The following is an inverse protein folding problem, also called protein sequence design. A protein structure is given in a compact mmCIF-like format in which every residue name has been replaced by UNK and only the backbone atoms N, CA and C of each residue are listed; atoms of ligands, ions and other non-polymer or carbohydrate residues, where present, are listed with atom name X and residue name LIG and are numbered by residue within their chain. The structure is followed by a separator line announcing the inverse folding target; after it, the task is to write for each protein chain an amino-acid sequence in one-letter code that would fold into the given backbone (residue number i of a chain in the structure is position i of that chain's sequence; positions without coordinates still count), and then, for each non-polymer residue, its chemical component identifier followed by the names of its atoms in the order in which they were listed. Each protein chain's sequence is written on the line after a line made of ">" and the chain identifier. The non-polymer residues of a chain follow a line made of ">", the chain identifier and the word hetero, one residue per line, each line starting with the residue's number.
data_IF_782930431160
#
_entry.id   IF_782930431160
#
_cell.length_a   1.000
_cell.length_b   1.000
_cell.length_c   1.000
_cell.angle_alpha   90.00
_cell.angle_beta   90.00
_cell.angle_gamma   90.00
#
_symmetry.space_group_name_H-M   'P 1'
#
loop_
_entity.id
_entity.type
_entity.pdbx_description
1 polymer ?
#
# COMPACT_ATOMS: atom_id res chain seq x y z
N UNK A 1 -11.26 -16.64 -44.91
CA UNK A 1 -12.31 -17.36 -44.49
C UNK A 1 -12.41 -16.73 -42.33
N UNK A 2 -13.27 -16.70 -42.30
CA UNK A 2 -14.40 -16.18 -41.29
C UNK A 2 -14.38 -16.98 -39.62
N UNK A 3 -13.32 -16.18 -38.95
CA UNK A 3 -13.74 -16.75 -37.66
C UNK A 3 -14.23 -16.03 -36.72
N UNK A 4 -15.36 -16.26 -36.48
CA UNK A 4 -15.86 -15.23 -34.92
C UNK A 4 -15.27 -15.72 -33.84
N UNK A 5 -14.93 -15.48 -32.48
CA UNK A 5 -14.47 -16.03 -30.76
C UNK A 5 -15.42 -15.11 -30.45
N UNK A 6 -16.55 -15.49 -29.36
CA UNK A 6 -17.39 -15.08 -28.63
C UNK A 6 -16.81 -14.66 -27.45
N UNK A 7 -17.27 -13.63 -26.69
CA UNK A 7 -16.97 -13.13 -25.94
C UNK A 7 -17.70 -14.04 -24.62
N UNK A 8 -17.25 -14.02 -23.07
CA UNK A 8 -18.17 -14.27 -21.96
C UNK A 8 -17.75 -13.32 -21.19
N UNK A 9 -18.62 -12.31 -20.65
CA UNK A 9 -18.65 -11.58 -19.39
C UNK A 9 -18.62 -12.81 -18.45
N UNK A 10 -18.06 -12.22 -17.20
CA UNK A 10 -19.09 -12.93 -15.96
C UNK A 10 -19.17 -11.78 -15.34
N UNK A 11 -20.49 -11.59 -14.46
CA UNK A 11 -20.88 -10.84 -13.87
C UNK A 11 -20.42 -11.14 -12.26
N UNK A 12 -20.45 -10.04 -12.08
CA UNK A 12 -20.40 -9.65 -10.59
C UNK A 12 -21.52 -9.91 -10.03
N UNK A 13 -21.37 -10.72 -8.32
CA UNK A 13 -22.42 -10.93 -7.71
C UNK A 13 -21.72 -10.46 -6.28
N UNK A 14 -22.39 -8.99 -5.88
CA UNK A 14 -22.00 -8.46 -4.41
C UNK A 14 -23.41 -8.93 -4.08
N UNK A 15 -23.48 -9.80 -2.87
CA UNK A 15 -24.61 -9.51 -1.67
C UNK A 15 -24.17 -8.10 -0.61
N UNK A 16 -25.29 -8.35 -0.12
CA UNK A 16 -25.09 -7.26 1.05
C UNK A 16 -26.03 -8.27 2.17
N UNK A 17 -25.34 -8.22 3.22
CA UNK A 17 -25.89 -8.49 4.68
C UNK A 17 -25.48 -7.76 5.52
N UNK A 18 -25.77 -6.74 6.42
CA UNK A 18 -27.11 -6.56 6.75
C UNK A 18 -27.18 -5.98 8.41
N UNK A 19 -27.21 -4.58 8.48
CA UNK A 19 -27.74 -3.97 10.09
C UNK A 19 -28.05 -4.77 10.63
N UNK A 20 -27.73 -4.40 11.91
CA UNK A 20 -28.60 -4.72 13.02
C UNK A 20 -27.67 -4.21 14.38
N UNK A 21 -28.79 -3.19 14.46
CA UNK A 21 -28.74 -2.30 15.66
C UNK A 21 -29.65 -3.09 16.67
N UNK A 22 -29.09 -2.59 18.34
CA UNK A 22 -30.23 -2.87 19.19
C UNK A 22 -29.17 -2.95 20.47
N UNK A 23 -29.54 -1.93 21.47
CA UNK A 23 -29.36 -2.49 22.91
C UNK A 23 -28.83 -1.43 23.58
N UNK A 24 -29.35 -0.44 23.79
CA UNK A 24 -29.54 0.42 25.61
C UNK A 24 -30.38 -0.35 26.23
N UNK A 25 -29.98 -0.71 27.34
CA UNK A 25 -30.06 -0.22 28.38
C UNK A 25 -28.69 -0.86 29.32
N UNK A 26 -28.98 -0.23 30.70
CA UNK A 26 -29.83 0.14 31.88
C UNK A 26 -29.17 1.62 33.10
N UNK A 27 -30.14 2.16 33.44
CA UNK A 27 -29.30 3.29 34.59
C UNK A 27 -29.42 2.37 35.53
N UNK A 28 -28.20 2.79 36.76
CA UNK A 28 -27.88 2.56 38.04
C UNK A 28 -27.90 3.27 38.68
N UNK A 29 -28.83 3.89 39.34
CA UNK A 29 -28.57 4.87 40.74
C UNK A 29 -27.57 4.33 41.36
N UNK A 30 -26.62 4.89 42.12
CA UNK A 30 -25.81 4.75 42.88
C UNK A 30 -25.71 6.14 43.97
N UNK A 31 -26.25 6.15 45.36
CA UNK A 31 -25.98 7.20 46.39
C UNK A 31 -24.61 6.93 46.96
N UNK A 32 -24.55 8.61 47.37
CA UNK A 32 -23.74 8.39 48.85
C UNK A 32 -21.99 8.57 49.82
N UNK A 33 -21.69 9.54 49.30
CA UNK A 33 -20.09 9.70 49.91
C UNK A 33 -19.61 10.76 49.98
N UNK A 34 -19.79 12.13 50.72
CA UNK A 34 -18.91 12.91 50.52
C UNK A 34 -17.88 13.12 51.28
N UNK A 35 -16.54 12.96 50.20
CA UNK A 35 -15.02 13.29 50.73
C UNK A 35 -14.75 14.52 51.02
N UNK A 36 -14.04 15.13 51.98
CA UNK A 36 -13.77 16.94 51.96
C UNK A 36 -13.06 17.12 50.93
N UNK A 37 -12.75 18.20 50.54
CA UNK A 37 -11.66 18.87 49.80
C UNK A 37 -10.30 18.61 49.89
N UNK A 38 -9.43 18.75 49.35
CA UNK A 38 -8.04 18.52 48.95
C UNK A 38 -7.66 19.67 49.31
N UNK A 39 -7.33 20.44 49.99
CA UNK A 39 -6.20 21.83 49.81
C UNK A 39 -5.99 22.06 48.32
N UNK A 40 -5.85 23.41 47.72
CA UNK A 40 -5.94 23.82 46.28
C UNK A 40 -4.62 23.82 46.12
N UNK A 41 -3.98 22.78 45.00
CA UNK A 41 -2.74 22.63 44.27
C UNK A 41 -2.82 23.53 43.47
N UNK A 42 -1.72 24.65 43.17
CA UNK A 42 -1.88 25.88 42.19
C UNK A 42 -1.92 24.96 40.62
N UNK A 43 -3.03 25.58 40.03
CA UNK A 43 -3.35 25.51 38.53
C UNK A 43 -1.72 25.61 38.42
N UNK A 44 -1.00 25.14 37.65
CA UNK A 44 0.14 24.90 36.84
C UNK A 44 -0.34 24.54 35.87
N UNK A 45 -0.45 26.05 35.19
CA UNK A 45 -0.19 26.78 33.13
C UNK A 45 0.33 25.53 32.67
N UNK A 46 0.54 23.94 32.98
CA UNK A 46 1.57 23.20 31.64
C UNK A 46 0.29 23.11 30.68
N UNK A 47 0.90 23.87 29.43
CA UNK A 47 0.01 23.70 28.19
C UNK A 47 -0.30 21.94 27.93
N UNK A 48 -1.57 21.81 27.88
CA UNK A 48 -2.51 20.54 27.52
C UNK A 48 -1.53 19.70 26.55
N UNK A 49 -0.53 18.23 26.39
CA UNK A 49 0.11 17.82 25.46
C UNK A 49 -1.30 17.38 24.55
N UNK A 50 -1.43 17.69 23.67
CA UNK A 50 -2.07 17.05 22.13
C UNK A 50 -2.34 15.82 22.66
N UNK A 51 -3.86 15.67 22.86
CA UNK A 51 -4.53 14.54 22.82
C UNK A 51 -3.73 13.54 21.68
N UNK A 52 -3.49 11.91 22.30
CA UNK A 52 -2.82 11.05 20.79
C UNK A 52 -3.75 11.10 19.68
N UNK A 53 -4.64 11.04 19.77
CA UNK A 53 -6.11 10.91 18.73
C UNK A 53 -5.84 11.96 17.92
N UNK A 54 -5.01 13.04 18.05
CA UNK A 54 -4.88 14.73 16.96
C UNK A 54 -3.68 14.64 16.46
N UNK A 55 -2.73 13.35 17.20
CA UNK A 55 -1.29 13.27 16.43
C UNK A 55 -1.35 12.28 15.16
N UNK A 56 -1.82 11.61 15.14
CA UNK A 56 -2.11 10.38 14.32
C UNK A 56 -3.46 10.62 13.00
N UNK A 57 -4.47 11.69 13.77
CA UNK A 57 -5.60 11.97 12.58
C UNK A 57 -4.76 13.11 11.85
N UNK A 58 -3.58 13.76 12.34
CA UNK A 58 -2.81 14.53 11.42
C UNK A 58 -1.71 14.37 10.45
N UNK A 59 -0.80 13.03 11.08
CA UNK A 59 -0.53 12.10 10.52
C UNK A 59 -0.76 11.20 9.12
N UNK A 60 -1.96 10.68 9.24
CA UNK A 60 -2.76 10.32 8.45
C UNK A 60 -3.16 10.73 7.43
N UNK A 61 -4.07 12.35 7.79
CA UNK A 61 -3.74 13.26 6.85
C UNK A 61 -2.63 14.03 5.49
N UNK A 62 -1.39 13.83 6.48
CA UNK A 62 -0.28 13.70 5.69
C UNK A 62 -0.08 13.07 4.31
N UNK A 63 -0.06 11.83 5.06
CA UNK A 63 0.21 10.23 4.31
C UNK A 63 -0.64 10.39 2.99
N UNK A 64 -2.26 10.74 3.46
CA UNK A 64 -3.14 10.92 2.35
C UNK A 64 -3.12 12.15 1.13
N UNK A 65 -2.38 13.27 1.50
CA UNK A 65 -2.26 14.25 0.76
C UNK A 65 -0.57 13.71 -0.02
N UNK A 66 0.33 13.33 0.49
CA UNK A 66 1.49 12.84 0.03
C UNK A 66 1.20 11.71 -1.30
N UNK A 67 0.13 10.72 -1.03
CA UNK A 67 0.11 9.88 -1.66
C UNK A 67 -0.75 10.31 -3.15
N UNK A 68 -1.77 11.36 -2.94
CA UNK A 68 -2.67 12.19 -4.11
C UNK A 68 -1.54 12.99 -5.16
N UNK A 69 -0.54 13.58 -4.19
CA UNK A 69 0.03 14.57 -4.74
C UNK A 69 1.00 13.14 -6.36
N UNK A 70 1.63 12.09 -5.60
CA UNK A 70 2.61 11.21 -6.15
C UNK A 70 1.39 10.55 -7.48
N UNK A 71 0.47 10.47 -6.79
CA UNK A 71 -0.45 9.57 -8.17
C UNK A 71 -0.70 10.95 -9.24
N UNK A 72 -0.79 12.30 -8.79
CA UNK A 72 -0.97 13.29 -9.99
C UNK A 72 0.25 13.21 -10.82
N UNK A 73 1.17 13.25 -9.93
CA UNK A 73 2.74 12.67 -10.87
C UNK A 73 2.67 12.02 -11.68
N UNK A 74 2.26 10.49 -11.67
CA UNK A 74 2.30 9.11 -12.45
C UNK A 74 0.94 9.56 -13.31
N UNK A 75 -0.08 10.10 -13.24
CA UNK A 75 -1.17 10.70 -14.22
C UNK A 75 -0.46 12.05 -15.27
N UNK A 76 -0.15 12.91 -15.22
CA UNK A 76 0.55 13.50 -15.48
C UNK A 76 1.93 13.21 -16.46
N UNK A 77 2.31 12.24 -16.15
CA UNK A 77 3.73 11.21 -17.09
C UNK A 77 3.12 10.43 -17.66
N UNK A 78 1.56 9.53 -17.75
CA UNK A 78 0.59 8.84 -18.51
C UNK A 78 0.11 9.93 -19.53
N UNK A 79 -0.67 10.91 -19.16
CA UNK A 79 -0.94 11.97 -19.62
C UNK A 79 0.01 13.02 -20.97
N UNK A 80 1.30 13.11 -20.66
CA UNK A 80 2.61 13.28 -21.21
C UNK A 80 2.88 12.25 -22.66
N UNK A 81 2.55 10.79 -22.11
CA UNK A 81 2.97 9.85 -23.05
C UNK A 81 1.33 9.63 -24.13
N UNK A 82 0.56 9.82 -23.52
CA UNK A 82 -0.24 9.44 -24.71
C UNK A 82 -0.56 11.09 -25.68
N UNK A 83 -0.31 12.30 -25.14
CA UNK A 83 -0.41 13.58 -26.06
C UNK A 83 0.72 13.15 -26.74
N UNK A 84 2.53 12.69 -26.58
CA UNK A 84 3.06 12.17 -27.43
C UNK A 84 3.15 11.22 -28.58
N UNK A 85 2.24 10.38 -28.23
CA UNK A 85 2.19 9.44 -29.22
C UNK A 85 0.58 9.67 -29.92
N UNK A 86 -0.11 10.38 -29.92
CA UNK A 86 -1.75 10.65 -30.30
C UNK A 86 -1.28 12.38 -30.82
N UNK A 87 -0.86 12.64 -32.31
CA UNK A 87 -0.79 13.72 -33.15
C UNK A 87 -1.68 14.73 -33.09
N UNK A 88 -3.31 14.64 -32.24
CA UNK A 88 -3.95 15.90 -31.90
C UNK A 88 -4.26 15.97 -30.48
N UNK A 89 -4.02 14.64 -29.44
CA UNK A 89 -4.46 14.75 -28.33
C UNK A 89 -4.00 16.36 -27.13
N UNK A 90 -5.31 17.17 -26.80
CA UNK A 90 -4.54 17.62 -25.66
C UNK A 90 -4.90 17.54 -24.27
N UNK A 91 -5.00 16.36 -23.81
CA UNK A 91 -5.33 15.96 -23.09
C UNK A 91 -5.69 14.28 -23.08
N UNK A 92 -5.27 13.56 -22.20
CA UNK A 92 -5.63 11.97 -22.26
C UNK A 92 -6.94 11.59 -21.44
N UNK A 93 -7.73 10.97 -22.18
CA UNK A 93 -9.22 11.61 -21.56
C UNK A 93 -9.62 10.87 -20.16
N UNK A 94 -8.26 9.71 -19.62
CA UNK A 94 -8.56 9.24 -18.21
C UNK A 94 -7.73 9.82 -17.31
N UNK A 95 -6.89 11.41 -17.47
CA UNK A 95 -6.47 11.87 -16.30
C UNK A 95 -7.38 11.93 -14.97
N UNK A 96 -8.55 12.02 -15.33
CA UNK A 96 -9.53 12.18 -14.31
C UNK A 96 -9.78 11.06 -13.40
N UNK A 97 -9.89 10.30 -14.38
CA UNK A 97 -9.94 8.96 -13.80
C UNK A 97 -9.07 8.26 -12.85
N UNK A 98 -7.64 8.71 -13.15
CA UNK A 98 -6.38 8.56 -12.95
C UNK A 98 -6.14 8.99 -11.28
N UNK A 99 -6.29 9.95 -11.72
CA UNK A 99 -6.27 11.10 -10.11
C UNK A 99 -7.30 11.08 -9.06
N UNK A 100 -7.82 10.01 -9.34
CA UNK A 100 -9.66 9.68 -8.32
C UNK A 100 -9.04 8.20 -8.43
N UNK A 101 -8.07 7.37 -8.43
CA UNK A 101 -7.34 5.87 -8.36
C UNK A 101 -6.53 6.20 -6.88
N UNK A 102 -6.75 5.31 -6.25
CA UNK A 102 -5.86 4.53 -5.27
C UNK A 102 -4.77 3.56 -5.55
N UNK A 103 -3.50 3.95 -5.47
CA UNK A 103 -2.77 2.49 -5.97
C UNK A 103 -2.06 2.07 -4.84
N UNK A 104 -1.38 1.11 -4.89
CA UNK A 104 -0.09 0.51 -3.53
C UNK A 104 0.96 0.87 -3.35
N UNK A 105 1.49 1.69 -4.32
CA UNK A 105 2.68 1.71 -4.59
C UNK A 105 2.81 2.92 -3.00
N UNK A 106 4.38 3.06 -2.92
CA UNK A 106 4.55 4.36 -1.82
C UNK A 106 4.83 5.77 -2.81
N UNK A 107 4.67 6.66 -1.82
CA UNK A 107 4.59 7.81 -2.57
C UNK A 107 5.98 8.39 -2.82
N UNK A 108 7.18 7.63 -2.55
CA UNK A 108 8.34 7.93 -3.09
C UNK A 108 8.43 7.37 -4.12
N UNK A 109 8.23 5.76 -4.54
CA UNK A 109 8.10 4.90 -5.46
C UNK A 109 7.87 5.84 -6.79
N UNK A 110 6.63 5.97 -6.47
CA UNK A 110 5.59 6.55 -7.25
C UNK A 110 6.11 7.45 -8.07
N UNK A 111 6.46 8.72 -7.38
CA UNK A 111 7.33 9.55 -7.69
C UNK A 111 8.24 9.42 -8.54
N UNK A 112 9.16 8.83 -8.00
CA UNK A 112 10.28 8.38 -9.12
C UNK A 112 10.59 7.71 -9.72
N UNK A 113 9.49 6.73 -10.04
CA UNK A 113 9.01 6.49 -11.18
C UNK A 113 9.16 7.51 -12.46
N UNK A 114 7.83 8.22 -11.83
CA UNK A 114 6.92 8.94 -12.70
C UNK A 114 7.93 10.09 -13.18
N UNK A 115 9.02 10.37 -12.62
CA UNK A 115 9.85 11.66 -12.99
C UNK A 115 10.98 10.83 -13.62
N UNK A 116 11.45 9.71 -13.41
CA UNK A 116 12.53 8.93 -14.37
C UNK A 116 11.69 8.68 -15.42
N UNK A 117 10.59 8.20 -15.66
CA UNK A 117 9.57 7.83 -16.87
C UNK A 117 9.49 8.70 -17.97
N UNK A 118 9.24 10.08 -17.07
CA UNK A 118 9.06 11.63 -17.96
C UNK A 118 10.17 12.10 -18.54
N UNK A 119 11.34 12.15 -17.56
CA UNK A 119 12.49 12.57 -18.09
C UNK A 119 13.33 11.48 -19.42
N UNK A 120 12.80 10.57 -19.32
CA UNK A 120 13.02 9.77 -19.85
C UNK A 120 12.09 10.03 -21.66
N UNK A 121 10.92 9.78 -21.17
CA UNK A 121 10.04 10.15 -22.60
C UNK A 121 10.29 11.48 -23.32
N UNK A 122 10.83 12.71 -22.50
CA UNK A 122 11.52 13.89 -23.00
C UNK A 122 12.75 13.98 -24.12
N UNK A 123 13.39 13.03 -23.56
CA UNK A 123 14.17 12.53 -24.48
C UNK A 123 14.39 11.30 -25.56
N UNK A 124 13.45 10.76 -25.24
CA UNK A 124 13.51 9.67 -26.32
C UNK A 124 13.08 10.13 -27.76
N UNK A 125 13.48 9.66 -28.74
CA UNK A 125 13.19 9.76 -30.16
C UNK A 125 12.18 9.00 -30.99
N UNK A 126 11.33 9.73 -31.76
CA UNK A 126 10.37 8.80 -32.40
C UNK A 126 8.92 8.34 -31.58
N UNK A 127 8.51 7.53 -31.66
CA UNK A 127 7.76 6.57 -30.82
C UNK A 127 7.64 6.68 -29.64
N UNK A 128 7.05 6.84 -28.73
CA UNK A 128 6.91 5.86 -27.53
C UNK A 128 6.52 4.68 -27.09
N UNK A 129 5.86 3.95 -28.00
CA UNK A 129 4.52 3.11 -27.94
C UNK A 129 5.97 1.80 -28.76
N UNK A 130 7.40 1.73 -28.46
CA UNK A 130 7.83 0.75 -28.82
C UNK A 130 8.70 0.24 -27.47
N UNK A 131 9.30 -1.31 -27.92
CA UNK A 131 10.35 -2.21 -26.45
C UNK A 131 10.98 -1.60 -26.44
N UNK A 132 12.00 -0.69 -26.41
CA UNK A 132 12.62 0.29 -26.18
C UNK A 132 12.13 1.24 -25.43
N UNK A 133 11.62 1.80 -25.69
CA UNK A 133 11.13 2.64 -24.75
C UNK A 133 10.42 1.94 -23.18
N UNK A 134 9.32 1.05 -23.72
CA UNK A 134 8.96 -0.08 -22.37
C UNK A 134 10.26 -0.48 -21.54
N UNK A 135 11.30 -0.36 -22.13
CA UNK A 135 12.59 -1.14 -21.21
C UNK A 135 12.99 0.05 -20.29
N UNK A 136 12.67 1.70 -20.90
CA UNK A 136 13.23 2.62 -20.25
C UNK A 136 12.46 2.49 -18.68
N UNK A 137 11.02 2.48 -18.98
CA UNK A 137 10.20 2.39 -18.17
C UNK A 137 10.40 1.19 -16.88
N UNK A 138 10.47 0.26 -17.34
CA UNK A 138 10.64 -0.38 -16.84
C UNK A 138 12.40 -0.64 -15.78
N UNK A 139 13.48 -0.09 -16.27
CA UNK A 139 14.47 0.74 -15.68
C UNK A 139 13.61 1.32 -14.39
N UNK A 140 12.92 2.81 -14.87
CA UNK A 140 12.70 3.54 -14.05
C UNK A 140 12.00 2.97 -12.65
N UNK A 141 11.20 2.05 -12.75
CA UNK A 141 10.64 1.02 -12.34
C UNK A 141 11.31 -0.02 -11.17
N UNK A 142 12.18 -0.30 -11.50
CA UNK A 142 13.33 -1.09 -11.02
C UNK A 142 14.12 -0.14 -9.92
N UNK A 143 14.68 0.83 -10.35
CA UNK A 143 15.70 1.67 -9.83
C UNK A 143 14.70 2.44 -8.48
N UNK A 144 13.27 2.93 -8.92
CA UNK A 144 12.06 3.63 -7.73
C UNK A 144 12.14 2.05 -6.81
N UNK A 145 12.07 1.09 -7.06
CA UNK A 145 11.97 -0.09 -6.36
C UNK A 145 13.15 -0.17 -4.71
N UNK A 146 14.48 -0.31 -5.97
CA UNK A 146 15.66 -0.40 -5.25
C UNK A 146 15.48 0.91 -3.99
N UNK A 147 15.55 2.22 -4.23
CA UNK A 147 15.70 3.38 -3.77
C UNK A 147 14.61 3.51 -2.75
N UNK A 148 13.55 2.76 -2.40
CA UNK A 148 12.39 2.89 -1.80
C UNK A 148 12.54 1.59 -0.62
N UNK A 149 13.44 0.66 -1.05
CA UNK A 149 13.97 -0.20 0.16
C UNK A 149 13.71 -0.09 1.48
N UNK A 150 12.41 -0.56 2.17
CA UNK A 150 12.56 -0.84 3.79
C UNK A 150 13.22 -0.69 4.10
N UNK A 151 13.76 -0.43 5.44
CA UNK A 151 15.19 -0.61 6.51
C UNK A 151 14.75 -1.80 6.82
N UNK A 152 15.79 -2.31 7.24
CA UNK A 152 16.25 -4.03 7.37
C UNK A 152 15.10 -4.22 9.30
N UNK A 153 15.37 -2.56 9.81
CA UNK A 153 14.83 -3.13 11.13
C UNK A 153 13.17 -2.45 10.92
N UNK A 154 12.81 -1.78 9.85
CA UNK A 154 10.90 -1.43 9.95
C UNK A 154 10.38 -3.00 9.20
N UNK A 155 11.35 -4.02 8.58
CA UNK A 155 11.08 -5.39 8.35
C UNK A 155 10.43 -6.68 9.40
N UNK A 156 10.88 -6.11 10.70
CA UNK A 156 11.11 -6.69 11.92
C UNK A 156 9.14 -7.23 12.20
N UNK A 157 8.48 -6.40 12.05
CA UNK A 157 6.73 -6.70 12.39
C UNK A 157 6.50 -7.57 11.38
N UNK A 158 6.86 -7.58 10.00
CA UNK A 158 6.64 -8.59 8.81
C UNK A 158 6.82 -9.85 9.21
N UNK A 159 8.27 -9.86 9.48
CA UNK A 159 8.98 -11.29 9.70
C UNK A 159 8.53 -11.85 10.90
N UNK A 160 8.11 -11.06 12.27
CA UNK A 160 7.47 -11.39 13.32
C UNK A 160 6.39 -12.19 12.89
N UNK A 161 5.53 -11.61 12.25
CA UNK A 161 3.90 -12.28 11.73
C UNK A 161 4.38 -13.65 11.57
N UNK A 162 5.16 -13.62 9.80
CA UNK A 162 5.45 -14.76 9.12
C UNK A 162 5.72 -15.82 10.28
N UNK A 163 7.00 -15.40 10.87
CA UNK A 163 7.78 -16.64 11.86
C UNK A 163 7.04 -17.24 12.97
N UNK A 164 6.16 -16.43 13.41
CA UNK A 164 4.94 -16.67 14.47
C UNK A 164 3.95 -17.35 13.96
N UNK A 165 3.73 -17.40 12.70
CA UNK A 165 2.25 -18.35 11.93
C UNK A 165 3.46 -19.58 11.80
N UNK A 166 4.41 -19.84 11.18
CA UNK A 166 5.25 -20.88 10.64
C UNK A 166 5.37 -21.84 12.30
N UNK A 167 5.61 -20.73 13.23
CA UNK A 167 6.39 -21.38 14.39
C UNK A 167 4.81 -22.64 15.02
N UNK A 168 4.07 -21.25 15.13
CA UNK A 168 2.84 -22.01 15.15
C UNK A 168 2.18 -23.23 14.57
N UNK A 169 2.64 -23.48 13.48
CA UNK A 169 1.97 -25.04 12.53
C UNK A 169 3.15 -26.11 13.31
N UNK A 170 4.15 -26.21 14.04
CA UNK A 170 5.30 -26.93 14.44
C UNK A 170 6.38 -27.10 12.95
N UNK A 171 6.56 -26.95 12.10
CA UNK A 171 7.28 -26.68 11.20
C UNK A 171 8.85 -26.37 11.66
N UNK A 172 8.92 -25.35 11.99
CA UNK A 172 9.99 -24.81 12.63
C UNK A 172 10.25 -23.57 13.87
N UNK A 173 11.11 -23.73 14.22
CA UNK A 173 11.23 -22.78 15.37
C UNK A 173 11.40 -21.48 15.37
N UNK A 174 10.59 -20.43 16.07
CA UNK A 174 10.51 -18.66 15.48
C UNK A 174 12.32 -18.62 14.61
N UNK A 175 13.30 -18.52 16.03
CA UNK A 175 14.38 -18.08 15.69
C UNK A 175 15.19 -18.73 13.79
N UNK A 176 15.08 -20.20 13.58
CA UNK A 176 15.68 -20.75 13.01
C UNK A 176 14.57 -20.12 11.52
N UNK A 177 13.09 -19.71 11.33
CA UNK A 177 12.57 -19.43 10.76
C UNK A 177 13.02 -17.91 10.66
N UNK A 178 13.56 -16.95 11.14
CA UNK A 178 13.42 -15.82 11.24
C UNK A 178 15.06 -15.47 10.22
N UNK A 179 16.05 -16.22 11.20
CA UNK A 179 17.60 -16.42 10.43
C UNK A 179 17.50 -16.74 8.89
N UNK A 180 16.81 -17.99 8.77
CA UNK A 180 16.49 -18.18 7.09
C UNK A 180 15.92 -17.42 6.30
N UNK A 181 14.73 -16.59 7.04
CA UNK A 181 13.88 -15.51 5.92
C UNK A 181 14.35 -14.81 5.48
N UNK A 182 15.50 -14.26 7.11
CA UNK A 182 16.39 -13.10 6.80
C UNK A 182 17.68 -13.47 5.74
N UNK A 183 18.26 -14.07 5.81
CA UNK A 183 19.27 -14.43 4.82
C UNK A 183 19.10 -14.98 3.19
N UNK A 184 17.99 -15.64 3.50
CA UNK A 184 17.06 -16.37 2.03
C UNK A 184 16.16 -14.92 1.39
N UNK A 185 15.70 -14.04 1.96
CA UNK A 185 14.38 -13.43 1.22
C UNK A 185 14.34 -11.88 1.53
N UNK A 186 15.06 -11.73 2.59
CA UNK A 186 15.11 -10.66 3.90
C UNK A 186 15.30 -9.37 2.99
N UNK A 187 16.28 -9.50 1.54
CA UNK A 187 16.14 -8.07 0.48
C UNK A 187 15.33 -7.86 -0.52
N UNK A 188 14.64 -8.88 -0.79
CA UNK A 188 13.03 -9.11 -1.29
C UNK A 188 12.21 -8.50 -0.66
N UNK A 189 11.90 -8.90 0.24
CA UNK A 189 10.63 -8.77 1.17
C UNK A 189 11.04 -6.90 1.51
N UNK A 190 12.39 -6.25 1.85
CA UNK A 190 12.51 -5.16 1.91
C UNK A 190 12.40 -4.09 0.75
N UNK A 191 12.98 -4.35 -0.55
CA UNK A 191 12.59 -4.01 -1.65
C UNK A 191 10.81 -4.07 -1.58
N UNK A 192 10.06 -5.26 -1.79
CA UNK A 192 8.70 -5.19 -2.07
C UNK A 192 7.95 -4.52 -1.25
N UNK A 193 8.28 -4.70 0.28
CA UNK A 193 7.33 -4.37 1.05
C UNK A 193 7.62 -2.50 1.11
N UNK A 194 8.80 -2.22 0.78
CA UNK A 194 9.60 -0.86 0.80
C UNK A 194 8.82 -0.35 -0.41
N UNK A 195 8.19 -0.68 -1.50
CA UNK A 195 7.70 -0.16 -2.80
C UNK A 195 6.49 0.03 -2.24
N UNK A 196 5.50 -0.55 -1.01
CA UNK A 196 4.65 -0.33 -0.87
C UNK A 196 4.14 0.92 -0.17
N UNK A 197 2.92 1.39 0.03
CA UNK A 197 2.29 2.43 0.90
C UNK A 197 1.82 1.97 2.17
N UNK A 198 0.93 2.74 3.50
CA UNK A 198 0.94 1.76 4.58
C UNK A 198 -0.24 1.01 4.27
N UNK A 199 -1.20 1.16 3.05
CA UNK A 199 -2.52 0.28 3.19
C UNK A 199 -1.70 -0.97 2.57
N UNK A 200 -0.98 -1.06 1.52
CA UNK A 200 0.03 -2.11 0.87
C UNK A 200 0.25 -2.82 2.13
N UNK A 201 1.36 -2.35 2.79
CA UNK A 201 1.99 -3.11 3.80
C UNK A 201 1.03 -3.38 5.00
N UNK A 202 -0.38 -2.90 5.15
CA UNK A 202 -1.19 -3.80 6.37
C UNK A 202 -1.76 -5.06 5.54
N UNK A 203 -1.97 -4.41 4.48
CA UNK A 203 -2.33 -6.16 3.43
C UNK A 203 -1.35 -7.01 3.57
N UNK A 204 -0.17 -6.77 3.16
CA UNK A 204 0.71 -7.62 3.09
C UNK A 204 1.20 -8.96 4.21
N UNK A 205 0.71 -7.98 5.69
CA UNK A 205 0.93 -8.14 6.97
C UNK A 205 0.28 -9.11 7.50
N UNK A 206 -1.59 -8.55 6.74
CA UNK A 206 -2.16 -9.45 7.58
C UNK A 206 -2.91 -10.57 6.53
N UNK A 207 -2.27 -10.91 5.43
CA UNK A 207 -2.11 -12.16 4.62
C UNK A 207 -1.27 -13.12 5.37
N UNK A 208 0.08 -12.30 5.60
CA UNK A 208 1.35 -13.57 6.08
C UNK A 208 0.45 -14.02 7.61
N UNK A 209 -0.04 -13.05 8.22
CA UNK A 209 -0.69 -14.17 9.64
C UNK A 209 -2.01 -15.03 9.29
N UNK A 210 -2.36 -15.14 7.68
CA UNK A 210 -3.30 -16.22 7.32
C UNK A 210 -2.53 -17.35 6.91
N UNK A 211 -1.24 -17.41 6.49
CA UNK A 211 -0.59 -18.55 5.70
C UNK A 211 -1.14 -20.16 6.34
N UNK A 212 -1.17 -20.74 5.71
CA UNK A 212 -1.38 -22.55 5.33
C UNK A 212 -0.21 -22.98 6.27
N UNK A 213 -0.44 -23.98 7.18
CA UNK A 213 0.07 -24.96 7.51
C UNK A 213 0.77 -25.77 6.97
N UNK A 214 2.07 -26.32 6.23
CA UNK A 214 2.54 -26.64 5.34
C UNK A 214 2.68 -26.36 3.88
N UNK A 215 3.18 -26.72 2.84
CA UNK A 215 3.51 -26.36 1.56
C UNK A 215 4.92 -25.46 1.45
N UNK A 216 5.20 -25.06 0.32
CA UNK A 216 6.10 -24.07 -0.03
C UNK A 216 6.03 -22.60 0.68
N UNK A 217 6.18 -22.41 1.91
CA UNK A 217 6.17 -20.69 1.93
C UNK A 217 6.46 -19.77 1.52
N UNK A 218 8.23 -20.11 0.24
CA UNK A 218 8.00 -19.00 -0.70
C UNK A 218 6.84 -18.71 -1.34
N UNK A 219 6.29 -19.73 -1.85
CA UNK A 219 4.55 -19.84 -2.45
C UNK A 219 3.64 -18.92 -2.02
N UNK A 220 3.72 -19.15 -1.32
CA UNK A 220 2.45 -18.28 -0.22
C UNK A 220 3.34 -16.90 -0.11
N UNK A 221 3.81 -16.94 0.44
CA UNK A 221 4.81 -15.44 0.38
C UNK A 221 4.31 -14.73 -1.13
N UNK A 222 4.86 -15.23 -1.94
CA UNK A 222 4.47 -14.81 -3.52
C UNK A 222 3.16 -14.38 -3.49
N UNK A 223 2.33 -15.57 -3.12
CA UNK A 223 0.65 -15.45 -3.38
C UNK A 223 0.00 -13.92 -2.68
N UNK A 224 0.31 -13.75 -1.14
CA UNK A 224 0.53 -12.62 -0.54
C UNK A 224 1.04 -11.12 -1.02
N UNK A 225 1.83 -11.30 -1.59
CA UNK A 225 2.24 -10.06 -2.45
C UNK A 225 2.07 -9.52 -3.84
N UNK A 226 1.95 -10.59 -4.42
CA UNK A 226 1.44 -10.66 -6.04
C UNK A 226 0.42 -9.61 -6.64
N UNK A 227 -1.03 -9.75 -5.88
CA UNK A 227 -1.83 -8.98 -5.72
C UNK A 227 -1.91 -7.26 -4.89
N UNK A 228 -0.64 -7.25 -4.59
CA UNK A 228 -0.49 -6.16 -4.12
C UNK A 228 0.56 -5.11 -5.19
N UNK A 229 1.37 -6.18 -5.36
CA UNK A 229 2.01 -5.90 -6.64
C UNK A 229 1.56 -5.47 -7.91
N UNK A 230 0.70 -6.01 -8.40
CA UNK A 230 0.07 -5.59 -9.56
C UNK A 230 -1.06 -4.27 -9.16
N UNK A 231 -1.27 -4.27 -7.66
CA UNK A 231 -1.76 -3.14 -7.79
C UNK A 231 -1.15 -1.38 -7.21
N UNK A 232 0.24 -1.40 -7.78
CA UNK A 232 1.05 -0.77 -7.32
C UNK A 232 1.33 0.52 -8.26
N UNK A 233 1.12 0.37 -9.60
CA UNK A 233 0.85 1.04 -10.67
C UNK A 233 -0.05 0.82 -11.20
N UNK A 234 -1.11 2.00 -11.63
CA UNK A 234 -2.64 2.03 -12.28
C UNK A 234 -2.27 2.40 -13.38
N UNK A 235 -2.57 1.73 -14.72
CA UNK A 235 -2.61 1.20 -15.69
C UNK A 235 -3.99 1.55 -15.90
N UNK A 236 -5.03 2.02 -17.35
CA UNK A 236 -5.61 1.80 -17.92
C UNK A 236 -5.64 0.28 -18.17
N UNK A 237 -7.15 -0.16 -18.31
CA UNK A 237 -7.34 -1.16 -18.47
C UNK A 237 -8.16 -1.33 -20.33
#
# INVERSE_FOLDING_TARGET
>A
MKGKVRGRSVRAALAPLGAASLGSLALALGCGGSTPPPPAAAASNAPARPAPEAADARKAGGEQREQREAQRAWCEYLDALYQRATSQARSWPKFDECTRHTTMASPRMLRATSECSLAALQRFEGDPFTPEYAAEVSRCGSEAMTATTLPHADLAPFMAVLCGRVAGCGDVDYDTCRQSLEDGLGPQLERAIGAMNSRGRQQVRACFGKLACGGEIGLQISACLEPIMDDLLWLPG
#
